data_IF_962425468758
#
_entry.id   IF_962425468758
#
_cell.length_a   1.000
_cell.length_b   1.000
_cell.length_c   1.000
_cell.angle_alpha   90.00
_cell.angle_beta   90.00
_cell.angle_gamma   90.00
#
_symmetry.space_group_name_H-M   'P 1'
#
loop_
_entity.id
_entity.type
_entity.pdbx_description
1 polymer ?
#
# COMPACT_ATOMS: atom_id res chain seq x y z
N UNK A 1 -30.97 11.21 -3.59
CA UNK A 1 -31.41 11.88 -5.12
C UNK A 1 -29.78 12.25 -5.38
N UNK A 2 -29.45 11.21 -6.88
CA UNK A 2 -28.07 11.68 -6.99
C UNK A 2 -28.62 11.13 -8.26
N UNK A 3 -28.39 12.40 -9.35
CA UNK A 3 -29.15 12.57 -10.95
C UNK A 3 -27.61 11.71 -11.74
N UNK A 4 -27.67 10.84 -12.06
CA UNK A 4 -26.85 10.00 -13.51
C UNK A 4 -27.48 10.63 -14.69
N UNK A 5 -26.36 11.11 -15.16
CA UNK A 5 -26.01 11.66 -16.39
C UNK A 5 -26.12 10.80 -17.32
N UNK A 6 -27.09 9.82 -18.37
CA UNK A 6 -26.66 9.00 -19.38
C UNK A 6 -26.51 9.88 -20.74
N UNK A 7 -25.71 9.92 -21.27
CA UNK A 7 -25.32 10.51 -22.62
C UNK A 7 -25.65 9.51 -23.44
N UNK A 8 -26.56 9.78 -24.25
CA UNK A 8 -27.02 8.57 -25.55
C UNK A 8 -26.02 8.55 -26.45
N UNK A 9 -25.17 7.34 -27.20
CA UNK A 9 -24.32 7.43 -28.12
C UNK A 9 -25.39 7.71 -29.90
N UNK A 10 -25.17 8.69 -30.65
CA UNK A 10 -26.33 8.23 -31.87
C UNK A 10 -25.74 6.91 -32.60
N UNK A 11 -26.87 6.45 -33.48
CA UNK A 11 -26.17 5.34 -34.28
C UNK A 11 -25.66 6.09 -35.49
N UNK A 12 -25.12 5.16 -36.47
CA UNK A 12 -24.83 5.51 -37.77
C UNK A 12 -25.82 4.65 -38.50
N UNK A 13 -26.55 5.76 -39.31
CA UNK A 13 -27.83 5.21 -40.43
C UNK A 13 -27.21 5.08 -41.72
N UNK A 14 -26.80 3.73 -42.44
CA UNK A 14 -26.55 3.23 -43.43
C UNK A 14 -27.56 3.72 -44.70
N UNK A 15 -27.23 4.26 -45.41
CA UNK A 15 -27.91 4.46 -46.73
C UNK A 15 -26.88 4.51 -47.89
N UNK A 16 -27.37 3.11 -48.99
CA UNK A 16 -26.26 3.36 -50.11
C UNK A 16 -27.25 4.09 -51.20
N UNK A 17 -25.60 4.29 -52.33
CA UNK A 17 -26.03 4.59 -53.99
C UNK A 17 -27.03 5.73 -54.29
N UNK A 18 -26.29 6.37 -55.13
CA UNK A 18 -25.71 6.71 -56.58
C UNK A 18 -25.47 7.80 -57.19
N UNK A 19 -24.49 8.20 -57.57
CA UNK A 19 -24.55 8.83 -59.05
C UNK A 19 -23.16 9.83 -58.80
N UNK A 20 -22.25 9.01 -60.57
CA UNK A 20 -21.05 9.29 -61.02
C UNK A 20 -21.54 10.88 -61.65
N UNK A 21 -20.53 12.29 -60.95
CA UNK A 21 -19.91 13.06 -62.23
C UNK A 21 -18.09 13.01 -61.87
N UNK A 22 -17.80 13.19 -62.79
CA UNK A 22 -16.45 13.53 -63.15
C UNK A 22 -16.03 15.01 -63.06
N UNK A 23 -15.45 15.60 -62.12
CA UNK A 23 -14.50 16.86 -62.07
C UNK A 23 -13.33 16.57 -61.77
N UNK A 24 -12.77 16.89 -62.42
CA UNK A 24 -10.94 16.90 -61.97
C UNK A 24 -10.92 17.79 -61.23
N UNK A 25 -11.19 18.35 -59.50
CA UNK A 25 -11.04 19.29 -58.60
C UNK A 25 -9.13 18.34 -58.20
N UNK A 26 -8.17 19.13 -58.53
CA UNK A 26 -6.94 19.23 -57.40
C UNK A 26 -7.16 20.16 -56.09
N UNK A 27 -7.62 19.48 -55.35
CA UNK A 27 -8.11 19.73 -53.78
C UNK A 27 -6.82 19.25 -52.48
N UNK A 28 -5.78 19.94 -53.10
CA UNK A 28 -4.63 20.29 -51.86
C UNK A 28 -5.13 19.16 -50.36
N UNK A 29 -4.70 18.25 -50.50
CA UNK A 29 -4.83 17.12 -49.43
C UNK A 29 -3.24 18.28 -48.31
N UNK A 30 -3.09 19.35 -47.85
CA UNK A 30 -2.86 19.98 -47.26
C UNK A 30 -3.17 20.53 -45.78
N UNK A 31 -3.93 20.56 -45.68
CA UNK A 31 -4.42 21.50 -43.71
C UNK A 31 -5.12 20.67 -42.88
N UNK A 32 -5.46 19.22 -42.79
CA UNK A 32 -5.42 18.74 -41.48
C UNK A 32 -4.88 17.21 -40.78
N UNK A 33 -3.62 17.44 -41.50
CA UNK A 33 -2.77 16.34 -41.08
C UNK A 33 -1.71 17.07 -39.80
N UNK A 34 -1.71 18.38 -40.24
CA UNK A 34 -0.29 18.54 -39.36
C UNK A 34 -1.37 19.04 -37.49
N UNK A 35 -2.08 19.16 -37.79
CA UNK A 35 -2.92 19.63 -36.02
C UNK A 35 -3.49 17.76 -35.34
N UNK A 36 -3.72 16.79 -35.94
CA UNK A 36 -3.48 15.59 -35.54
C UNK A 36 -2.60 14.96 -35.27
N UNK A 37 -1.48 14.75 -35.67
CA UNK A 37 -0.29 14.52 -36.13
C UNK A 37 0.13 15.29 -34.57
N UNK A 38 0.21 16.50 -34.37
CA UNK A 38 0.89 17.16 -33.34
C UNK A 38 -0.55 16.74 -31.74
N UNK A 39 -1.23 16.10 -32.04
CA UNK A 39 -2.02 15.67 -31.04
C UNK A 39 -1.66 13.91 -30.65
N UNK A 40 -1.43 13.46 -31.31
CA UNK A 40 -0.94 12.19 -31.27
C UNK A 40 0.89 12.37 -30.89
N UNK A 41 1.54 12.87 -31.26
CA UNK A 41 2.71 13.46 -30.68
C UNK A 41 2.41 13.69 -29.34
N UNK A 42 2.08 14.65 -28.82
CA UNK A 42 1.22 15.17 -27.63
C UNK A 42 0.89 13.60 -26.55
N UNK A 43 0.00 13.08 -27.15
CA UNK A 43 -0.47 11.62 -26.36
C UNK A 43 0.38 10.84 -26.16
N UNK A 44 1.21 10.28 -26.97
CA UNK A 44 2.57 9.43 -27.11
C UNK A 44 3.67 10.06 -25.64
N UNK A 45 4.02 11.32 -26.18
CA UNK A 45 4.69 11.73 -25.14
C UNK A 45 4.13 11.91 -23.66
N UNK A 46 2.42 11.60 -23.29
CA UNK A 46 2.35 11.30 -22.27
C UNK A 46 2.15 10.15 -21.63
N UNK A 47 1.97 8.96 -22.49
CA UNK A 47 2.11 7.57 -22.52
C UNK A 47 3.06 7.31 -21.97
N UNK A 48 4.47 7.70 -22.60
CA UNK A 48 5.71 7.29 -22.52
C UNK A 48 6.37 8.01 -20.45
N UNK A 49 5.59 9.33 -20.54
CA UNK A 49 5.58 9.85 -19.29
C UNK A 49 5.10 9.38 -18.43
N UNK A 50 3.78 8.26 -18.27
CA UNK A 50 3.24 7.39 -17.67
C UNK A 50 3.63 5.83 -17.09
N UNK A 51 4.26 5.81 -18.00
CA UNK A 51 5.02 4.35 -18.29
C UNK A 51 6.19 4.74 -17.27
N UNK A 52 7.12 5.93 -17.59
CA UNK A 52 8.23 5.85 -16.65
C UNK A 52 7.85 6.41 -15.24
N UNK A 53 6.71 6.55 -14.73
CA UNK A 53 6.15 6.80 -13.26
C UNK A 53 5.83 5.74 -12.93
N UNK A 54 5.15 4.54 -13.69
CA UNK A 54 5.10 3.05 -13.15
C UNK A 54 5.95 2.64 -13.27
N UNK A 55 7.19 2.91 -13.86
CA UNK A 55 8.24 2.02 -13.53
C UNK A 55 9.09 2.06 -12.50
N UNK A 56 9.03 4.02 -12.08
CA UNK A 56 9.58 4.57 -10.89
C UNK A 56 8.72 3.94 -9.53
N UNK A 57 7.79 3.87 -9.71
CA UNK A 57 6.64 3.31 -8.55
C UNK A 57 7.34 2.16 -8.51
N UNK A 58 6.74 0.97 -9.10
CA UNK A 58 7.28 -0.42 -9.63
C UNK A 58 8.72 -0.92 -8.92
N UNK A 59 9.63 -0.15 -8.88
CA UNK A 59 11.15 -0.08 -8.89
C UNK A 59 11.22 0.41 -7.33
N UNK A 60 10.66 1.45 -6.67
CA UNK A 60 10.26 1.78 -5.58
C UNK A 60 9.65 0.87 -4.57
N UNK A 61 8.85 -0.04 -5.01
CA UNK A 61 7.87 -0.85 -4.51
C UNK A 61 8.31 -2.84 -4.40
N UNK A 62 8.51 -2.92 -5.41
CA UNK A 62 8.74 -4.39 -5.64
C UNK A 62 9.73 -4.82 -4.05
N UNK A 63 11.37 -3.94 -3.92
CA UNK A 63 12.07 -4.24 -2.88
C UNK A 63 11.28 -4.26 -1.91
N UNK A 64 10.19 -3.32 -1.31
CA UNK A 64 9.65 -3.21 -0.30
C UNK A 64 8.43 -4.24 0.20
N UNK A 65 8.02 -4.42 -0.48
CA UNK A 65 6.67 -6.01 -0.86
C UNK A 65 7.59 -7.01 -0.87
N UNK A 66 9.12 -7.00 -1.08
CA UNK A 66 9.85 -8.77 -1.28
C UNK A 66 8.92 -9.25 -2.98
N UNK A 67 8.25 -8.64 -3.55
CA UNK A 67 7.91 -9.71 -4.80
C UNK A 67 8.95 -9.46 -5.35
N UNK A 68 8.90 -10.91 -6.36
CA UNK A 68 9.58 -11.74 -7.27
C UNK A 68 8.98 -11.71 -8.54
N UNK A 69 9.54 -11.06 -9.57
CA UNK A 69 8.79 -10.88 -10.87
C UNK A 69 8.50 -9.47 -11.38
N UNK A 70 7.88 -9.55 -12.64
CA UNK A 70 7.80 -8.37 -13.09
C UNK A 70 6.77 -8.08 -12.64
N UNK A 71 5.93 -7.06 -12.11
CA UNK A 71 4.49 -6.44 -11.99
C UNK A 71 4.04 -6.11 -13.22
N UNK A 72 2.75 -6.34 -13.51
CA UNK A 72 1.79 -5.67 -14.43
C UNK A 72 1.67 -4.34 -13.94
N UNK A 73 1.08 -2.95 -14.98
CA UNK A 73 0.88 -1.74 -14.18
C UNK A 73 -0.19 -2.40 -13.49
N UNK A 74 -1.67 -3.10 -13.19
CA UNK A 74 -3.14 -3.40 -13.06
C UNK A 74 -2.16 -4.19 -11.76
N UNK A 75 -1.58 -5.22 -11.54
CA UNK A 75 -1.18 -5.55 -10.19
C UNK A 75 -0.44 -4.70 -9.31
N UNK A 76 0.58 -3.86 -9.80
CA UNK A 76 1.11 -2.63 -9.21
C UNK A 76 -0.04 -1.78 -8.22
N UNK A 77 -1.25 -1.10 -8.99
CA UNK A 77 -2.35 -0.46 -8.41
C UNK A 77 -2.59 -1.49 -7.18
N UNK A 78 -3.05 -2.91 -7.37
CA UNK A 78 -3.94 -3.56 -6.72
C UNK A 78 -3.07 -3.44 -5.57
N UNK A 79 -1.88 -4.03 -5.09
CA UNK A 79 -0.90 -4.14 -4.64
C UNK A 79 -0.86 -2.97 -3.91
N UNK A 80 -0.58 -1.66 -4.48
CA UNK A 80 -0.63 -0.53 -3.89
C UNK A 80 -2.05 -0.11 -2.93
N UNK A 81 -3.34 -0.37 -3.91
CA UNK A 81 -4.38 -0.56 -3.06
C UNK A 81 -4.56 -0.93 -1.39
N UNK A 82 -4.53 -2.25 -1.49
CA UNK A 82 -4.15 -3.27 -0.67
C UNK A 82 -3.07 -2.56 0.84
N UNK A 83 -2.00 -2.64 0.01
CA UNK A 83 -0.97 -2.03 1.35
C UNK A 83 -1.90 -0.33 1.72
N UNK A 84 -2.20 0.38 1.09
CA UNK A 84 -2.94 1.61 1.79
C UNK A 84 -3.88 1.63 2.62
N UNK A 85 -4.68 0.37 2.52
CA UNK A 85 -6.04 0.23 2.67
C UNK A 85 -5.16 -0.39 4.24
N UNK A 86 -4.09 -1.59 4.31
CA UNK A 86 -3.52 -2.18 4.97
C UNK A 86 -3.39 -0.86 6.39
N UNK A 87 -2.19 -0.19 5.74
CA UNK A 87 -1.73 1.23 6.42
C UNK A 87 -2.64 2.21 6.71
N UNK A 88 -4.11 2.66 6.45
CA UNK A 88 -4.91 2.92 7.25
C UNK A 88 -5.62 2.05 8.27
N UNK A 89 -5.72 0.78 8.15
CA UNK A 89 -6.00 -0.23 9.39
C UNK A 89 -5.20 0.29 10.31
N UNK A 90 -3.77 -0.43 10.05
CA UNK A 90 -2.60 0.17 11.29
C UNK A 90 -2.90 1.50 11.78
N UNK A 91 -3.42 2.76 11.33
CA UNK A 91 -3.45 3.92 12.33
C UNK A 91 -4.70 3.24 13.46
N UNK A 92 -5.54 3.27 12.78
CA UNK A 92 -7.00 2.30 13.94
C UNK A 92 -6.26 1.41 14.50
N UNK A 93 -5.59 0.43 14.29
CA UNK A 93 -5.08 -0.50 15.31
C UNK A 93 -3.99 -0.19 16.21
N UNK A 94 -3.28 1.27 15.54
CA UNK A 94 -1.87 1.45 16.65
C UNK A 94 -3.30 2.42 17.39
N UNK A 95 -4.16 3.44 17.12
CA UNK A 95 -4.37 3.98 18.29
C UNK A 95 -5.03 3.26 19.21
N UNK A 96 -6.18 2.84 19.15
CA UNK A 96 -6.63 1.64 19.90
C UNK A 96 -5.94 0.55 20.90
N UNK A 97 -5.19 0.39 20.54
CA UNK A 97 -3.81 -0.25 21.00
C UNK A 97 -2.94 0.74 22.37
N UNK A 98 -3.11 1.74 21.81
CA UNK A 98 -2.12 2.68 22.83
C UNK A 98 -3.40 3.09 24.41
N UNK A 99 -4.30 2.06 24.11
CA UNK A 99 -5.33 1.37 25.89
C UNK A 99 -4.78 0.09 26.59
N UNK A 100 -2.84 -0.25 26.04
CA UNK A 100 -2.74 -1.01 26.95
C UNK A 100 -2.70 -1.23 28.66
N UNK A 101 -2.08 -2.15 29.16
CA UNK A 101 -2.47 -2.74 30.56
C UNK A 101 -0.67 -3.17 30.88
N UNK A 102 -0.38 -2.99 31.90
CA UNK A 102 0.87 -3.78 32.66
C UNK A 102 0.48 -5.03 33.50
N UNK A 103 0.71 -5.85 32.40
CA UNK A 103 0.59 -7.17 32.83
C UNK A 103 1.40 -8.21 33.86
N UNK A 104 2.41 -8.09 33.35
CA UNK A 104 4.01 -8.25 34.27
C UNK A 104 5.11 -6.79 34.93
N UNK A 105 5.09 -7.01 35.91
CA UNK A 105 6.52 -6.08 36.08
C UNK A 105 7.64 -6.60 37.17
N UNK A 106 8.12 -7.32 36.18
CA UNK A 106 9.40 -8.23 36.98
C UNK A 106 11.03 -7.18 37.21
N UNK A 107 11.57 -6.88 38.37
CA UNK A 107 12.55 -6.89 38.61
C UNK A 107 13.97 -7.97 39.11
N UNK A 108 15.12 -8.88 38.64
CA UNK A 108 15.21 -9.44 39.30
C UNK A 108 16.82 -9.77 38.91
N UNK A 109 17.78 -9.50 39.23
CA UNK A 109 19.50 -9.38 39.55
C UNK A 109 19.92 -8.57 38.28
N UNK A 110 19.42 -7.15 37.51
CA UNK A 110 19.30 -6.76 36.61
C UNK A 110 18.66 -7.23 35.38
N UNK A 111 18.16 -7.87 35.35
CA UNK A 111 16.63 -7.64 34.40
C UNK A 111 15.70 -7.58 34.75
N UNK A 112 15.33 -6.66 33.79
CA UNK A 112 14.35 -5.97 34.51
C UNK A 112 13.17 -6.26 32.89
N UNK A 113 12.04 -6.73 33.17
CA UNK A 113 11.05 -6.93 32.37
C UNK A 113 9.58 -6.22 32.21
N UNK A 114 8.85 -5.94 31.75
CA UNK A 114 7.64 -5.28 31.70
C UNK A 114 6.86 -5.88 30.46
N UNK A 115 5.64 -6.65 30.79
CA UNK A 115 4.90 -7.33 30.00
C UNK A 115 3.36 -6.07 29.69
N UNK A 116 3.44 -5.84 28.36
CA UNK A 116 2.22 -4.76 28.14
C UNK A 116 1.39 -5.98 27.46
N UNK A 117 0.00 -5.81 28.47
CA UNK A 117 -1.07 -6.50 27.55
C UNK A 117 -1.82 -5.42 26.41
N UNK A 118 -2.21 -5.60 25.38
CA UNK A 118 -3.18 -4.98 24.62
C UNK A 118 -4.37 -5.57 24.41
N UNK A 119 -5.25 -5.36 25.35
CA UNK A 119 -6.68 -6.02 25.26
C UNK A 119 -6.69 -7.29 24.83
N UNK A 120 -5.83 -8.26 25.20
CA UNK A 120 -5.49 -9.86 24.87
C UNK A 120 -5.27 -10.41 23.67
N UNK A 121 -5.36 -8.94 22.88
CA UNK A 121 -4.79 -8.93 21.19
C UNK A 121 -3.09 -8.92 21.25
N UNK A 122 -2.48 -8.91 21.60
CA UNK A 122 -1.16 -8.86 21.87
C UNK A 122 -0.45 -8.63 23.21
N UNK A 123 0.54 -9.62 23.50
CA UNK A 123 1.25 -9.35 24.39
C UNK A 123 2.89 -8.93 24.21
N UNK A 124 3.27 -7.94 24.60
CA UNK A 124 4.51 -6.91 23.88
C UNK A 124 5.47 -7.16 25.27
N UNK A 125 6.43 -7.97 25.35
CA UNK A 125 7.86 -8.19 26.50
C UNK A 125 8.37 -6.81 26.34
N UNK A 126 9.05 -6.02 26.77
CA UNK A 126 10.09 -4.99 27.06
C UNK A 126 11.10 -5.99 28.22
N UNK A 127 12.32 -6.57 27.69
CA UNK A 127 13.42 -6.75 28.87
C UNK A 127 14.73 -5.90 28.60
N UNK A 128 14.86 -5.52 29.83
CA UNK A 128 16.34 -4.47 29.84
C UNK A 128 16.90 -5.40 30.90
N UNK A 129 18.09 -5.81 29.85
CA UNK A 129 19.44 -6.58 30.63
C UNK A 129 20.31 -5.48 30.84
N UNK A 130 20.55 -5.17 32.39
CA UNK A 130 21.42 -3.79 32.64
C UNK A 130 22.94 -4.82 33.10
N UNK A 131 23.18 -6.23 32.46
CA UNK A 131 24.75 -6.35 32.87
C UNK A 131 25.50 -5.72 31.83
N UNK A 132 26.62 -5.50 32.27
CA UNK A 132 27.96 -4.72 31.52
C UNK A 132 27.66 -4.85 30.01
N UNK A 133 27.07 -5.84 29.29
CA UNK A 133 26.36 -5.53 27.75
C UNK A 133 25.53 -5.03 27.65
N UNK A 134 24.91 -3.99 28.64
CA UNK A 134 23.45 -3.75 28.17
C UNK A 134 22.60 -3.55 26.96
N UNK A 135 21.53 -4.60 27.31
CA UNK A 135 20.85 -4.51 26.05
C UNK A 135 19.38 -4.28 26.24
N UNK A 136 18.49 -4.34 25.23
CA UNK A 136 16.76 -4.28 25.34
C UNK A 136 16.43 -5.70 24.53
N UNK A 137 15.56 -5.97 25.00
CA UNK A 137 14.64 -7.23 23.98
C UNK A 137 13.33 -6.86 24.34
N UNK A 138 12.81 -6.30 22.92
CA UNK A 138 11.49 -6.34 22.43
C UNK A 138 10.93 -8.03 22.21
N UNK A 139 10.35 -8.62 22.27
CA UNK A 139 9.28 -9.52 21.88
C UNK A 139 7.44 -9.29 21.92
N UNK A 140 7.20 -9.64 20.50
CA UNK A 140 5.42 -9.67 20.19
C UNK A 140 5.11 -10.81 20.21
N UNK A 141 4.04 -11.13 21.07
CA UNK A 141 2.83 -12.48 20.88
C UNK A 141 1.56 -12.19 20.76
N UNK A 142 1.07 -12.40 19.49
CA UNK A 142 -0.30 -11.99 18.70
C UNK A 142 -1.02 -13.60 19.31
N UNK A 143 -2.43 -13.40 19.88
CA UNK A 143 -3.38 -14.01 20.27
C UNK A 143 -3.97 -14.03 18.99
N UNK A 144 -3.90 -14.81 17.83
CA UNK A 144 -4.56 -14.76 16.49
C UNK A 144 -6.46 -15.37 17.12
N UNK A 145 -6.30 -15.73 18.40
CA UNK A 145 -7.82 -16.66 18.35
C UNK A 145 -8.75 -14.94 18.67
N UNK A 146 -8.05 -14.47 19.83
CA UNK A 146 -8.97 -13.26 19.73
C UNK A 146 -9.06 -12.64 18.76
N UNK A 147 -8.07 -12.09 17.81
CA UNK A 147 -8.33 -11.27 16.78
C UNK A 147 -9.09 -12.06 15.91
N UNK A 148 -8.86 -13.70 15.43
CA UNK A 148 -9.57 -13.82 14.46
C UNK A 148 -11.16 -13.71 15.18
N UNK A 149 -11.27 -13.63 15.94
CA UNK A 149 -12.74 -13.70 17.19
C UNK A 149 -13.39 -12.13 16.97
N UNK A 150 -12.53 -11.34 16.98
CA UNK A 150 -13.02 -9.97 16.83
C UNK A 150 -13.09 -9.27 15.54
N UNK A 151 -12.33 -9.88 14.79
CA UNK A 151 -11.99 -9.32 13.14
C UNK A 151 -12.32 -10.56 12.21
N UNK A 152 -13.55 -11.09 12.35
CA UNK A 152 -13.86 -12.08 11.61
C UNK A 152 -14.31 -12.10 9.93
N UNK A 153 -14.24 -10.89 9.85
CA UNK A 153 -14.89 -10.64 8.21
C UNK A 153 -13.32 -10.13 7.50
N UNK A 154 -11.96 -9.89 7.86
CA UNK A 154 -10.76 -9.81 7.56
C UNK A 154 -9.93 -10.42 7.52
N UNK A 155 -8.93 -10.05 7.28
CA UNK A 155 -7.40 -11.05 6.99
C UNK A 155 -6.92 -10.41 8.15
N UNK A 156 -7.21 -10.13 9.90
CA UNK A 156 -6.42 -9.45 10.85
C UNK A 156 -5.24 -9.97 11.26
N UNK A 157 -5.66 -11.28 11.36
CA UNK A 157 -3.90 -12.28 12.36
C UNK A 157 -2.68 -11.59 11.34
N UNK A 158 -2.94 -11.71 9.25
CA UNK A 158 -1.60 -11.64 8.92
C UNK A 158 -1.89 -9.60 9.21
N UNK A 159 -2.82 -8.93 9.30
CA UNK A 159 -2.33 -7.75 9.74
C UNK A 159 -1.70 -6.99 10.68
N UNK A 160 -2.03 -7.77 12.05
CA UNK A 160 -1.77 -7.79 13.32
C UNK A 160 -0.22 -8.16 12.85
N UNK A 161 0.24 -9.64 12.15
CA UNK A 161 1.69 -10.29 12.23
C UNK A 161 2.64 -9.38 11.16
N UNK A 162 2.17 -8.40 10.40
CA UNK A 162 3.08 -7.46 9.80
C UNK A 162 3.17 -5.99 10.91
N UNK A 163 2.05 -5.78 10.97
CA UNK A 163 2.60 -4.21 11.91
C UNK A 163 3.14 -4.96 13.18
N UNK A 164 3.25 -5.15 13.46
CA UNK A 164 4.08 -5.97 15.20
C UNK A 164 5.19 -6.95 14.95
N UNK A 165 5.97 -7.36 13.52
CA UNK A 165 6.83 -8.13 13.54
C UNK A 165 7.41 -9.47 14.57
N UNK A 166 6.00 -9.65 14.58
CA UNK A 166 5.32 -10.62 15.76
C UNK A 166 6.48 -11.89 15.66
N UNK A 167 7.32 -12.35 14.63
CA UNK A 167 8.21 -13.60 14.48
C UNK A 167 9.43 -13.03 15.05
N UNK A 168 9.72 -11.84 15.14
CA UNK A 168 10.92 -11.48 15.18
C UNK A 168 11.15 -10.64 17.09
N UNK A 169 12.01 -11.35 17.95
CA UNK A 169 12.44 -10.47 18.69
C UNK A 169 13.54 -9.91 18.49
N UNK A 170 13.51 -8.56 18.54
CA UNK A 170 14.47 -7.43 18.69
C UNK A 170 15.40 -7.36 19.86
N UNK A 171 16.82 -7.55 19.33
CA UNK A 171 18.06 -7.08 20.15
C UNK A 171 18.10 -5.31 20.37
N UNK A 172 18.09 -4.85 20.81
CA UNK A 172 19.14 -2.97 21.17
C UNK A 172 19.72 -3.41 21.87
N UNK A 173 21.21 -2.63 20.84
CA UNK A 173 22.55 -2.72 22.15
C UNK A 173 22.87 -0.89 21.90
N UNK A 174 23.14 -0.28 22.81
CA UNK A 174 23.71 1.25 22.83
C UNK A 174 22.56 1.97 23.21
N UNK A 175 23.03 3.23 23.86
CA UNK A 175 22.10 4.52 24.43
C UNK A 175 21.23 5.03 23.33
N UNK A 176 21.84 5.28 21.66
CA UNK A 176 20.38 5.80 20.72
C UNK A 176 19.38 4.43 20.60
N UNK A 177 19.17 3.37 20.80
CA UNK A 177 18.06 2.63 20.36
C UNK A 177 16.85 2.52 20.78
N UNK A 178 16.44 3.61 22.01
CA UNK A 178 15.03 3.44 22.11
C UNK A 178 13.92 4.60 21.87
N UNK A 179 14.97 5.99 21.66
CA UNK A 179 14.24 6.90 20.85
C UNK A 179 13.76 7.00 19.43
N UNK A 180 14.52 6.35 19.03
CA UNK A 180 14.44 6.06 17.67
C UNK A 180 13.38 5.21 17.35
N UNK A 181 12.22 4.14 17.99
CA UNK A 181 11.47 3.30 17.97
C UNK A 181 9.98 3.95 18.36
N UNK A 182 9.83 4.35 18.99
CA UNK A 182 8.89 5.53 19.38
C UNK A 182 8.36 6.63 18.88
N UNK A 183 9.11 6.98 17.61
CA UNK A 183 8.37 7.82 16.34
C UNK A 183 7.85 7.42 15.83
#
# INVERSE_FOLDING_TARGET
MLKLNYVKHPSVSAGRDTQLDNNTCSVRSGENLEGTNDKVKTMKHEADALEKKINNLTKSLCPHFKIKGELSCADTIDLLNDHLKKRTCWGYIRQDMQLWEVDVLQNRNGYHNVILNYHEFLSQSLTLDTSPNSSIFVGNKLNDINISKNFPNMDACSAFAFVFNHEYTKKYVGPKCLAQETQ
#
